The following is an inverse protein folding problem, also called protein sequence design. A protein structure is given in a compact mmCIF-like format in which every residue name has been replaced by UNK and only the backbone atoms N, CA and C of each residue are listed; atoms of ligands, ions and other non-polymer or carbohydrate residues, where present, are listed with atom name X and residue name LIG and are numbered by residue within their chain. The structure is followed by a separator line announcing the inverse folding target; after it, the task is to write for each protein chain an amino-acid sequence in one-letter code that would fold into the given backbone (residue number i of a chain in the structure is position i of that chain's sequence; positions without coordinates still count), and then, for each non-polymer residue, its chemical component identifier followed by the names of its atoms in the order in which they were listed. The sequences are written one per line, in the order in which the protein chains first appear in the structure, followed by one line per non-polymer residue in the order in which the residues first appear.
data_IF_553735036005
#
_entry.id   IF_553735036005
#
_cell.length_a   1.000
_cell.length_b   1.000
_cell.length_c   1.000
_cell.angle_alpha   90.00
_cell.angle_beta   90.00
_cell.angle_gamma   90.00
#
_symmetry.space_group_name_H-M   'P 1'
#
loop_
_entity.id
_entity.type
_entity.pdbx_description
1 polymer ?
#
# COMPACT_ATOMS: atom_id res chain seq x y z
N UNK A 1 -4.61 4.51 23.05
CA UNK A 1 -4.72 4.01 21.97
C UNK A 1 -4.73 2.14 21.73
N UNK A 2 -5.34 1.16 21.67
CA UNK A 2 -5.49 0.18 21.60
C UNK A 2 -4.24 -0.47 21.11
N UNK A 3 -3.37 -1.48 21.76
CA UNK A 3 -2.09 -2.14 21.35
C UNK A 3 -2.38 -3.42 20.55
N UNK A 4 -2.95 -3.18 19.67
CA UNK A 4 -3.69 -4.19 18.80
C UNK A 4 -2.18 -5.49 18.26
N UNK A 5 -1.19 -4.37 17.94
CA UNK A 5 -0.07 -4.87 17.42
C UNK A 5 1.21 -4.94 18.66
N UNK A 6 0.76 -5.27 19.65
CA UNK A 6 1.87 -5.55 20.72
C UNK A 6 2.44 -6.95 20.26
N UNK A 7 3.80 -7.23 20.29
CA UNK A 7 4.35 -7.99 19.36
C UNK A 7 4.36 -8.47 17.94
N UNK A 8 3.68 -7.61 17.15
CA UNK A 8 3.58 -8.28 15.70
C UNK A 8 5.09 -7.28 15.24
N UNK A 9 5.57 -7.96 14.37
CA UNK A 9 6.11 -7.58 13.37
C UNK A 9 5.76 -7.30 11.88
N UNK A 10 5.93 -6.12 11.52
CA UNK A 10 5.25 -5.48 10.55
C UNK A 10 6.14 -4.90 9.42
N UNK A 11 5.65 -5.24 8.02
CA UNK A 11 6.89 -4.76 6.80
C UNK A 11 6.14 -3.25 5.84
N UNK A 12 6.14 -2.84 6.00
CA UNK A 12 5.75 -1.88 5.45
C UNK A 12 6.25 -0.87 4.07
N UNK A 13 5.93 -1.05 2.80
CA UNK A 13 6.32 -0.37 1.54
C UNK A 13 6.01 0.82 1.60
N UNK A 14 6.81 1.71 0.92
CA UNK A 14 6.03 3.14 0.53
C UNK A 14 5.83 4.25 1.77
N UNK A 15 6.54 3.81 2.80
CA UNK A 15 6.34 4.20 4.21
C UNK A 15 6.89 5.66 3.47
N UNK A 16 7.76 6.13 2.65
CA UNK A 16 8.12 7.32 3.37
C UNK A 16 7.17 8.53 3.16
N UNK A 17 5.97 8.57 2.67
CA UNK A 17 5.26 9.51 2.20
C UNK A 17 3.24 8.71 2.26
N UNK A 18 2.66 9.67 2.48
CA UNK A 18 1.28 9.77 1.67
C UNK A 18 0.74 8.86 2.93
N UNK A 19 -0.05 7.41 2.38
CA UNK A 19 -0.41 6.64 2.58
C UNK A 19 -0.21 5.36 3.56
N UNK A 20 0.81 5.01 2.99
CA UNK A 20 1.98 4.17 3.91
C UNK A 20 2.75 4.81 5.15
N UNK A 21 2.96 5.78 4.69
CA UNK A 21 3.77 6.64 5.92
C UNK A 21 3.01 6.32 7.33
N UNK A 22 1.80 7.43 6.64
CA UNK A 22 -0.09 7.01 7.87
C UNK A 22 0.21 5.55 8.62
N UNK A 23 -0.15 4.76 7.54
CA UNK A 23 -0.18 3.55 8.22
C UNK A 23 1.28 2.93 9.36
N UNK A 24 2.46 2.95 8.86
CA UNK A 24 3.60 2.74 9.39
C UNK A 24 3.45 3.62 10.75
N UNK A 25 3.10 5.25 10.50
CA UNK A 25 2.90 5.54 12.35
C UNK A 25 1.58 4.93 12.95
N UNK A 26 0.74 4.78 12.07
CA UNK A 26 -0.62 4.09 13.21
C UNK A 26 -0.49 2.91 13.69
N UNK A 27 0.29 2.12 12.73
CA UNK A 27 0.77 0.53 13.68
C UNK A 27 2.26 0.61 14.79
N UNK A 28 3.01 1.89 13.84
CA UNK A 28 3.99 1.71 15.61
C UNK A 28 3.12 2.39 17.31
N UNK A 29 2.45 3.57 16.39
CA UNK A 29 1.54 3.74 17.96
C UNK A 29 0.74 2.47 18.33
N UNK A 30 0.13 1.53 17.65
CA UNK A 30 -0.62 0.46 18.52
C UNK A 30 0.38 -0.31 18.67
N UNK A 31 1.76 -0.24 18.93
CA UNK A 31 2.57 -1.19 19.09
C UNK A 31 3.15 -2.13 18.88
N UNK A 32 3.47 -1.92 17.28
CA UNK A 32 4.12 -2.68 16.20
C UNK A 32 5.48 -2.46 16.47
N UNK A 33 6.52 -3.66 15.78
CA UNK A 33 7.89 -3.57 15.65
C UNK A 33 7.92 -3.52 14.34
N UNK A 34 8.45 -2.71 13.78
CA UNK A 34 8.47 -2.26 12.35
C UNK A 34 9.30 -2.16 11.28
N UNK A 35 9.57 -2.16 10.17
CA UNK A 35 10.29 -1.77 8.87
C UNK A 35 9.50 -0.76 7.88
N UNK A 36 10.13 0.36 7.69
CA UNK A 36 9.73 1.12 6.81
C UNK A 36 10.31 1.24 5.59
N UNK A 37 9.97 0.94 4.38
CA UNK A 37 10.76 0.64 3.55
C UNK A 37 9.99 1.44 2.50
N UNK A 38 10.86 2.30 1.76
CA UNK A 38 10.67 3.48 0.50
C UNK A 38 12.10 3.45 -0.25
N UNK A 39 11.73 4.04 -1.54
CA UNK A 39 12.61 4.60 -2.68
C UNK A 39 13.55 5.71 -2.01
N UNK A 40 13.06 6.74 -1.20
CA UNK A 40 12.91 8.19 -0.87
C UNK A 40 13.51 7.55 0.41
N UNK A 41 15.21 8.14 0.73
CA UNK A 41 15.45 8.24 1.92
C UNK A 41 14.92 9.38 2.81
N UNK A 42 15.12 10.74 2.21
CA UNK A 42 13.87 11.31 2.73
C UNK A 42 12.63 11.54 3.20
N UNK A 43 12.26 10.94 2.57
CA UNK A 43 10.34 10.46 2.98
C UNK A 43 10.94 10.10 4.27
N UNK A 44 11.18 8.32 4.40
CA UNK A 44 11.88 8.04 5.37
C UNK A 44 12.76 8.78 6.59
N UNK A 45 13.15 9.37 6.41
CA UNK A 45 14.25 10.31 7.01
C UNK A 45 12.70 11.06 7.89
N UNK A 46 11.41 11.91 7.24
CA UNK A 46 10.57 12.22 7.58
C UNK A 46 9.89 11.45 8.36
N UNK A 47 9.43 10.35 7.68
CA UNK A 47 8.70 9.39 8.66
C UNK A 47 9.13 9.22 10.37
N UNK A 48 10.70 9.19 9.85
CA UNK A 48 11.81 8.87 11.41
C UNK A 48 11.44 10.00 12.72
N UNK A 49 11.29 10.82 11.73
CA UNK A 49 11.12 12.57 12.82
C UNK A 49 9.65 12.42 13.27
N UNK A 50 8.44 12.28 12.08
CA UNK A 50 7.22 11.56 13.06
C UNK A 50 6.95 10.73 13.59
N UNK A 51 8.24 10.10 14.12
CA UNK A 51 7.97 9.26 15.49
C UNK A 51 8.18 9.46 16.68
N UNK A 52 7.21 9.26 18.02
CA UNK A 52 7.65 9.76 19.06
C UNK A 52 8.95 9.04 19.16
N UNK A 53 9.97 9.68 20.25
CA UNK A 53 11.30 9.25 20.84
C UNK A 53 11.09 7.85 21.56
N UNK A 54 10.26 7.27 22.16
CA UNK A 54 10.25 6.22 22.78
C UNK A 54 9.43 4.93 22.45
N UNK A 55 9.26 4.96 20.93
CA UNK A 55 8.57 4.28 20.02
C UNK A 55 9.78 4.01 18.78
N UNK A 56 11.08 4.94 18.69
CA UNK A 56 11.76 4.48 17.39
C UNK A 56 12.57 3.29 17.59
N UNK A 57 12.87 2.88 18.76
CA UNK A 57 13.75 1.83 19.30
C UNK A 57 12.74 -0.22 18.41
N UNK A 58 11.87 0.47 18.18
CA UNK A 58 10.67 -0.50 17.29
C UNK A 58 10.80 -0.35 15.72
N UNK A 59 11.26 1.13 15.31
CA UNK A 59 11.34 1.10 13.93
C UNK A 59 12.56 1.23 13.50
N UNK A 60 12.49 0.22 12.27
CA UNK A 60 13.79 0.51 10.98
C UNK A 60 13.34 1.04 9.87
N UNK A 61 14.56 1.88 9.08
CA UNK A 61 13.97 2.38 7.84
C UNK A 61 14.90 1.79 6.80
N UNK A 62 14.65 1.11 5.47
CA UNK A 62 15.38 0.84 4.49
C UNK A 62 14.72 1.14 3.31
N UNK A 63 15.67 1.44 2.30
CA UNK A 63 15.81 2.14 0.90
C UNK A 63 15.83 0.98 -0.08
N UNK A 64 15.13 0.76 -0.37
CA UNK A 64 13.80 -0.22 -1.48
C UNK A 64 13.32 0.41 -3.05
N UNK A 65 13.92 -0.01 -4.33
CA UNK A 65 12.75 -0.01 -5.12
C UNK A 65 12.50 -1.45 -5.68
N UNK A 66 11.62 -1.39 -5.05
CA UNK A 66 10.92 -2.70 -5.52
C UNK A 66 10.23 -3.40 -6.61
N UNK A 67 10.88 -2.30 -8.03
CA UNK A 67 10.71 -2.96 -8.79
C UNK A 67 11.61 -3.84 -9.43
N UNK A 68 12.84 -3.90 -8.58
CA UNK A 68 14.20 -4.64 -8.39
C UNK A 68 14.29 -5.54 -7.85
N UNK A 69 14.42 -6.87 -8.41
CA UNK A 69 14.58 -8.55 -7.71
C UNK A 69 15.17 -8.07 -7.07
N UNK A 70 16.76 -8.10 -6.58
CA UNK A 70 17.43 -8.32 -5.92
C UNK A 70 17.71 -7.41 -4.71
N UNK A 71 17.23 -6.19 -4.87
CA UNK A 71 17.25 -5.18 -3.58
C UNK A 71 16.13 -5.37 -2.94
N UNK A 72 14.88 -6.25 -3.64
CA UNK A 72 13.39 -6.93 -2.57
C UNK A 72 14.02 -7.60 -2.16
N UNK A 73 15.05 -8.94 -2.52
CA UNK A 73 15.53 -9.92 -2.03
C UNK A 73 16.52 -9.58 -0.71
N UNK A 74 17.39 -8.50 -0.98
CA UNK A 74 18.32 -7.81 0.04
C UNK A 74 17.98 -7.13 1.48
N UNK A 75 16.83 -6.17 1.06
CA UNK A 75 15.89 -5.36 1.73
C UNK A 75 14.77 -6.34 3.16
N UNK A 76 14.10 -7.56 2.64
CA UNK A 76 13.59 -8.67 2.90
C UNK A 76 14.41 -9.92 3.69
N UNK A 77 15.44 -9.83 3.53
CA UNK A 77 16.54 -10.46 4.58
C UNK A 77 17.15 -9.56 5.95
N UNK A 78 17.43 -8.06 5.55
CA UNK A 78 17.41 -7.20 6.45
C UNK A 78 16.42 -7.02 7.60
N UNK A 79 15.09 -6.66 6.65
CA UNK A 79 13.87 -6.85 7.34
C UNK A 79 13.21 -7.80 8.40
N UNK A 80 14.08 -8.95 8.21
CA UNK A 80 13.45 -10.41 8.77
C UNK A 80 14.46 -10.75 9.79
N UNK A 81 15.66 -10.10 9.37
CA UNK A 81 16.45 -10.34 10.65
C UNK A 81 16.40 -9.02 11.80
N UNK A 82 15.77 -7.92 11.22
CA UNK A 82 15.53 -6.55 12.31
C UNK A 82 14.28 -7.60 13.26
N UNK A 83 13.11 -7.99 12.55
CA UNK A 83 12.26 -8.18 12.62
C UNK A 83 11.78 -9.38 13.83
N UNK A 84 12.70 -10.61 13.79
CA UNK A 84 13.18 -11.75 13.74
C UNK A 84 10.91 -12.50 13.71
N UNK A 85 10.74 -12.22 11.77
CA UNK A 85 10.22 -12.84 10.84
C UNK A 85 9.17 -12.28 10.75
N UNK A 86 7.56 -12.56 10.82
CA UNK A 86 7.16 -11.25 9.83
C UNK A 86 5.60 -11.65 9.87
N UNK A 87 4.66 -11.50 10.74
CA UNK A 87 3.22 -11.10 10.81
C UNK A 87 2.50 -10.59 9.47
N UNK A 88 3.20 -9.05 9.28
CA UNK A 88 2.02 -8.38 8.48
C UNK A 88 3.09 -8.02 7.41
N UNK A 89 2.25 -8.01 5.84
CA UNK A 89 3.17 -6.79 5.04
C UNK A 89 1.77 -6.47 4.50
N UNK A 90 2.70 -4.66 4.55
CA UNK A 90 1.92 -3.88 3.81
C UNK A 90 2.36 -3.15 2.31
N UNK A 91 1.73 -3.43 1.28
CA UNK A 91 2.21 -2.63 0.25
C UNK A 91 1.44 -1.99 -0.17
N UNK A 92 2.21 -0.30 0.05
CA UNK A 92 1.29 0.25 -0.28
C UNK A 92 2.27 1.42 -0.97
N UNK A 93 3.45 1.23 -1.72
CA UNK A 93 4.70 1.63 -2.74
C UNK A 93 3.63 1.68 -4.15
N UNK A 94 3.72 2.53 -4.67
CA UNK A 94 3.00 3.10 -6.31
C UNK A 94 3.25 4.50 -6.15
N UNK A 95 3.26 3.80 -7.71
CA UNK A 95 3.27 5.89 -8.50
C UNK A 95 2.08 5.53 -9.54
N UNK A 96 1.58 6.83 -10.19
CA UNK A 96 0.81 7.45 -11.15
C UNK A 96 1.33 8.08 -11.75
N UNK A 97 1.28 8.11 -13.59
CA UNK A 97 1.78 8.51 -14.45
C UNK A 97 0.18 8.66 -15.43
N UNK A 98 0.10 10.02 -15.85
CA UNK A 98 -1.09 10.02 -16.64
C UNK A 98 -0.69 10.40 -18.18
N UNK A 99 -1.51 10.09 -18.85
CA UNK A 99 -1.53 10.56 -20.61
C UNK A 99 -2.79 10.38 -21.35
N UNK A 100 -3.27 10.82 -22.72
CA UNK A 100 -3.98 10.03 -23.26
C UNK A 100 -3.46 8.52 -23.33
N UNK A 101 -4.39 7.80 -23.64
CA UNK A 101 -3.76 6.39 -23.79
C UNK A 101 -3.55 5.78 -25.22
N UNK A 102 -3.13 6.75 -26.18
CA UNK A 102 -2.68 6.70 -27.91
C UNK A 102 -1.37 7.37 -27.79
N UNK A 103 -1.24 8.50 -26.30
CA UNK A 103 0.30 9.21 -26.57
C UNK A 103 1.16 8.72 -25.25
N UNK A 104 0.91 7.57 -24.59
CA UNK A 104 1.42 7.08 -23.43
C UNK A 104 2.58 6.70 -23.74
N UNK A 105 3.80 6.96 -23.49
CA UNK A 105 4.68 6.36 -23.64
C UNK A 105 5.13 4.95 -23.33
N UNK A 106 6.00 3.78 -23.71
CA UNK A 106 5.86 2.01 -23.61
C UNK A 106 6.30 2.51 -22.06
N UNK A 107 7.00 3.58 -21.99
CA UNK A 107 8.55 3.62 -20.69
C UNK A 107 7.74 4.00 -19.50
N UNK A 108 6.47 4.61 -20.22
CA UNK A 108 6.15 5.35 -18.70
C UNK A 108 4.68 4.00 -18.02
N UNK A 109 3.88 3.34 -18.87
CA UNK A 109 3.31 1.93 -19.01
C UNK A 109 4.22 1.43 -18.14
N UNK A 110 5.32 0.62 -18.69
CA UNK A 110 6.00 -0.55 -18.29
C UNK A 110 6.77 0.15 -16.75
N UNK A 111 7.40 1.74 -16.50
CA UNK A 111 7.35 1.72 -15.46
C UNK A 111 6.10 1.75 -14.11
N UNK A 112 5.48 2.10 -14.51
CA UNK A 112 4.18 1.97 -13.66
C UNK A 112 3.25 0.65 -13.21
N UNK A 113 3.58 -0.29 -14.59
CA UNK A 113 3.24 -1.85 -14.00
C UNK A 113 4.41 -2.83 -13.20
N UNK A 114 5.92 -1.88 -13.70
CA UNK A 114 6.62 -2.56 -12.95
C UNK A 114 6.97 -2.25 -11.34
N UNK A 115 6.57 -0.94 -10.92
CA UNK A 115 6.17 -0.60 -9.70
C UNK A 115 5.26 -0.82 -8.44
N UNK A 116 4.02 -0.89 -9.82
CA UNK A 116 2.41 -1.25 -9.22
C UNK A 116 2.15 -2.53 -8.64
N UNK A 117 2.18 -3.36 -9.73
CA UNK A 117 2.05 -4.47 -9.82
C UNK A 117 3.52 -5.83 -9.80
N UNK A 118 4.08 -5.42 -10.72
CA UNK A 118 5.61 -6.34 -10.12
C UNK A 118 6.46 -6.36 -8.99
N UNK A 119 6.22 -5.00 -8.34
CA UNK A 119 7.10 -4.95 -7.29
C UNK A 119 6.30 -4.89 -5.50
N UNK A 120 4.54 -5.46 -5.95
CA UNK A 120 4.13 -6.19 -5.13
C UNK A 120 4.13 -7.57 -5.24
N UNK A 121 3.81 -7.96 -6.41
CA UNK A 121 4.07 -9.54 -6.64
C UNK A 121 5.90 -10.01 -6.23
N UNK A 122 7.02 -9.05 -6.24
CA UNK A 122 8.61 -9.22 -5.88
C UNK A 122 8.11 -9.38 -4.28
N UNK A 123 7.39 -8.36 -3.69
CA UNK A 123 7.63 -8.26 -2.28
C UNK A 123 6.75 -9.61 -1.26
N UNK A 124 5.19 -9.48 -2.03
CA UNK A 124 4.70 -10.84 -1.65
C UNK A 124 5.52 -12.01 -1.75
N UNK A 125 6.29 -12.69 -2.66
CA UNK A 125 7.09 -13.88 -3.03
C UNK A 125 8.18 -13.79 -2.03
N UNK A 126 9.21 -12.67 -1.63
CA UNK A 126 9.73 -12.67 -1.13
C UNK A 126 10.09 -12.77 0.28
N UNK A 127 8.50 -12.29 0.65
CA UNK A 127 8.18 -12.71 2.59
C UNK A 127 7.23 -12.93 2.78
N UNK A 128 6.84 -14.56 1.92
CA UNK A 128 6.06 -15.16 1.91
C UNK A 128 6.02 -16.69 2.86
N UNK A 129 6.91 -17.12 2.50
CA UNK A 129 7.66 -18.15 3.37
C UNK A 129 7.41 -17.74 5.04
N UNK A 130 7.99 -16.35 5.20
CA UNK A 130 7.76 -15.63 6.76
C UNK A 130 6.30 -15.52 7.10
N UNK A 131 5.29 -15.46 6.26
CA UNK A 131 4.11 -15.09 6.62
C UNK A 131 3.79 -16.18 7.28
N UNK A 132 4.15 -17.06 5.88
CA UNK A 132 3.30 -18.65 6.01
C UNK A 132 3.80 -19.16 7.85
N UNK A 133 5.17 -19.24 8.09
CA UNK A 133 5.77 -19.39 9.39
C UNK A 133 4.84 -18.90 10.25
N UNK A 134 4.64 -17.66 10.26
CA UNK A 134 3.93 -17.28 11.27
C UNK A 134 2.60 -17.68 12.33
N UNK A 135 2.21 -18.20 11.20
CA UNK A 135 0.72 -18.87 11.07
C UNK A 135 -0.67 -18.54 11.26
N UNK A 136 -0.37 -16.87 11.35
CA UNK A 136 -0.91 -16.04 11.10
C UNK A 136 -0.84 -14.76 10.30
N UNK A 137 -0.07 -14.92 8.59
CA UNK A 137 0.07 -14.00 8.34
C UNK A 137 -0.70 -12.80 7.37
N UNK A 138 -0.55 -12.24 7.68
CA UNK A 138 -1.55 -11.02 6.52
C UNK A 138 -0.95 -10.16 5.60
N UNK A 139 -1.46 -10.14 4.41
CA UNK A 139 -1.14 -9.46 3.52
C UNK A 139 -2.20 -7.94 3.13
N UNK A 140 -1.50 -6.79 3.21
CA UNK A 140 -2.77 -5.78 3.30
C UNK A 140 -1.78 -5.53 1.61
N UNK A 141 -2.56 -5.20 0.83
CA UNK A 141 -2.39 -4.91 -0.73
C UNK A 141 -3.55 -3.53 -1.12
N UNK A 142 -2.96 -2.88 -1.94
CA UNK A 142 -3.43 -1.37 -2.13
C UNK A 142 -4.08 -1.30 -3.91
N UNK A 143 -5.13 -1.85 -3.77
CA UNK A 143 -5.60 -1.36 -5.30
C UNK A 143 -6.42 0.00 -5.56
N UNK A 144 -7.44 0.56 -5.75
CA UNK A 144 -7.54 2.05 -5.99
C UNK A 144 -9.79 1.65 -7.04
N UNK A 145 -9.64 2.94 -6.36
CA UNK A 145 -11.11 3.00 -7.06
C UNK A 145 -11.33 3.34 -8.58
N UNK A 146 -9.84 3.49 -9.18
CA UNK A 146 -9.23 3.52 -10.45
C UNK A 146 -9.14 1.96 -11.04
N UNK A 147 -9.86 1.30 -10.04
CA UNK A 147 -9.32 -0.60 -10.60
C UNK A 147 -10.97 -1.11 -11.00
N UNK A 148 -12.04 -0.38 -10.71
CA UNK A 148 -13.35 -0.49 -10.39
C UNK A 148 -14.07 0.27 -11.96
N UNK A 149 -14.21 1.77 -11.03
CA UNK A 149 -14.87 2.67 -11.88
C UNK A 149 -13.88 3.67 -13.15
N UNK A 150 -12.85 3.24 -13.44
CA UNK A 150 -11.61 3.64 -14.68
C UNK A 150 -11.35 4.97 -14.04
N UNK A 151 -10.64 5.64 -14.15
CA UNK A 151 -10.32 6.86 -14.57
C UNK A 151 -10.04 7.38 -15.53
N UNK A 152 -10.16 8.31 -16.75
CA UNK A 152 -9.82 8.84 -17.82
C UNK A 152 -8.39 9.20 -17.70
N UNK A 153 -7.36 9.35 -18.47
CA UNK A 153 -5.83 9.50 -18.51
C UNK A 153 -4.87 8.78 -17.95
N UNK A 154 -5.77 7.88 -16.99
CA UNK A 154 -4.88 6.83 -16.35
C UNK A 154 -4.31 5.39 -16.49
N UNK A 155 -4.92 5.06 -17.90
CA UNK A 155 -5.11 3.64 -18.35
C UNK A 155 -3.70 2.45 -17.49
N UNK A 156 -2.70 3.01 -17.80
CA UNK A 156 -1.34 1.93 -16.86
C UNK A 156 -1.58 1.59 -15.15
N UNK A 157 -2.07 2.46 -14.78
CA UNK A 157 -2.73 2.71 -13.07
C UNK A 157 -3.61 2.15 -13.00
N UNK A 158 -4.76 2.22 -14.14
CA UNK A 158 -6.05 1.34 -13.67
C UNK A 158 -6.00 -0.30 -13.98
N UNK A 159 -5.26 -0.65 -15.03
CA UNK A 159 -4.35 -2.14 -15.05
C UNK A 159 -3.86 -2.59 -14.22
N UNK A 160 -2.43 -1.68 -13.43
CA UNK A 160 -1.75 -1.99 -12.45
C UNK A 160 -2.50 -2.25 -11.29
N UNK A 161 -3.60 -1.62 -10.90
CA UNK A 161 -4.67 -1.82 -9.63
C UNK A 161 -5.30 -2.82 -9.86
N UNK A 162 -5.86 -2.86 -11.02
CA UNK A 162 -7.49 -4.14 -11.14
C UNK A 162 -5.98 -5.50 -10.84
N UNK A 163 -4.64 -5.65 -11.77
CA UNK A 163 -3.51 -6.48 -11.48
C UNK A 163 -3.65 -6.91 -9.78
N UNK A 164 -3.41 -5.98 -9.63
CA UNK A 164 -2.70 -5.87 -7.88
C UNK A 164 -4.21 -7.07 -7.56
N UNK A 165 -5.48 -6.37 -7.18
CA UNK A 165 -6.42 -7.08 -7.25
C UNK A 165 -7.12 -8.46 -7.00
N UNK A 166 -6.44 -8.68 -8.86
CA UNK A 166 -6.54 -10.62 -9.08
C UNK A 166 -5.37 -10.88 -8.29
N UNK A 167 -4.19 -10.57 -8.19
CA UNK A 167 -3.11 -11.09 -7.69
C UNK A 167 -3.20 -11.31 -6.39
N UNK A 168 -3.94 -10.48 -5.03
CA UNK A 168 -4.64 -10.53 -4.30
C UNK A 168 -5.32 -11.63 -3.69
N UNK A 169 -6.83 -12.08 -5.04
CA UNK A 169 -7.76 -13.08 -4.47
C UNK A 169 -6.66 -14.60 -4.92
N UNK A 170 -6.22 -14.62 -5.90
CA UNK A 170 -4.84 -15.83 -6.07
C UNK A 170 -4.66 -16.21 -5.01
N UNK A 171 -3.54 -15.16 -4.28
CA UNK A 171 -2.67 -15.82 -3.12
C UNK A 171 -3.97 -15.41 -2.05
N UNK A 172 -5.13 -14.68 -1.79
CA UNK A 172 -5.83 -15.38 -0.36
C UNK A 172 -6.49 -17.10 -0.10
N UNK A 173 -6.67 -17.33 -1.69
CA UNK A 173 -7.44 -18.39 -1.99
C UNK A 173 -5.87 -19.91 -1.96
N UNK A 174 -5.29 -19.93 -2.22
CA UNK A 174 -3.96 -20.38 -2.50
C UNK A 174 -3.21 -20.94 -1.00
N UNK A 175 -3.42 -19.91 -0.36
CA UNK A 175 -2.93 -19.94 0.86
C UNK A 175 -3.34 -19.49 2.16
N UNK A 176 -4.98 -19.70 2.04
CA UNK A 176 -5.91 -20.13 3.30
C UNK A 176 -5.93 -20.76 4.32
N UNK A 177 -5.64 -22.16 3.98
CA UNK A 177 -5.19 -23.19 4.40
C UNK A 177 -3.76 -23.27 5.33
N UNK A 178 -3.28 -22.69 4.66
CA UNK A 178 -1.80 -22.38 5.60
C UNK A 178 -2.22 -20.59 6.36
N UNK A 179 -2.85 -20.41 6.75
CA UNK A 179 -3.45 -19.31 8.16
C UNK A 179 -2.94 -17.92 7.57
N UNK A 180 -3.34 -17.89 6.19
CA UNK A 180 -2.33 -16.62 5.80
C UNK A 180 -3.92 -16.04 4.96
N UNK A 181 -3.78 -14.43 5.47
CA UNK A 181 -5.10 -14.15 5.07
C UNK A 181 -4.19 -12.56 4.04
N UNK A 182 -5.26 -12.22 3.02
CA UNK A 182 -4.68 -11.63 1.81
C UNK A 182 -6.03 -10.41 1.50
N UNK A 183 -5.49 -9.41 2.11
CA UNK A 183 -6.78 -8.26 1.16
C UNK A 183 -6.10 -6.95 0.67
N UNK A 184 -7.29 -6.12 -0.09
CA UNK A 184 -6.89 -5.12 -0.86
C UNK A 184 -7.45 -4.10 -0.03
N UNK A 185 -7.20 -3.14 0.02
CA UNK A 185 -7.54 -2.01 0.69
C UNK A 185 -7.88 -0.84 -0.64
N UNK A 186 -9.12 -0.80 -0.86
CA UNK A 186 -9.32 0.33 -2.23
C UNK A 186 -9.73 2.00 -2.47
N UNK A 187 -8.96 2.67 -2.06
CA UNK A 187 -8.62 3.84 -1.62
C UNK A 187 -9.87 4.86 -2.45
N UNK A 188 -10.19 5.86 -2.52
CA UNK A 188 -10.73 6.61 -3.19
C UNK A 188 -9.47 8.00 -3.77
N UNK A 189 -9.82 9.44 -3.50
CA UNK A 189 -9.46 10.13 -4.35
C UNK A 189 -8.52 10.87 -2.57
N UNK A 190 -6.84 10.13 -2.40
CA UNK A 190 -6.64 10.90 -1.18
C UNK A 190 -5.32 11.86 -1.16
N UNK A 191 -5.70 12.49 0.09
CA UNK A 191 -4.34 13.79 -0.09
C UNK A 191 -2.99 13.25 0.14
N UNK A 192 -2.17 13.42 -0.62
CA UNK A 192 -0.76 12.47 -1.04
C UNK A 192 -0.21 12.98 -2.17
N UNK A 193 1.45 12.73 -1.77
CA UNK A 193 2.33 12.95 -2.86
C UNK A 193 1.87 12.57 -4.52
N UNK A 194 0.79 11.46 -4.27
CA UNK A 194 0.59 10.98 -6.33
C UNK A 194 0.00 12.36 -6.45
N UNK A 195 -1.67 12.23 -5.52
CA UNK A 195 -2.52 13.23 -5.98
C UNK A 195 -2.28 14.82 -6.35
N UNK A 196 -1.29 15.46 -5.53
CA UNK A 196 -0.86 16.75 -5.51
C UNK A 196 0.44 16.81 -6.68
N UNK A 197 0.94 15.68 -7.09
CA UNK A 197 2.07 15.77 -8.31
C UNK A 197 1.21 15.17 -9.78
N UNK A 198 -0.18 15.06 -9.45
CA UNK A 198 -0.45 14.39 -10.48
C UNK A 198 -0.55 15.64 -11.62
N UNK A 199 -0.04 15.38 -13.17
CA UNK A 199 0.27 16.57 -14.05
C UNK A 199 -0.74 15.45 -15.28
N UNK A 200 -2.21 15.69 -15.94
CA UNK A 200 -3.09 15.81 -16.43
C UNK A 200 -2.49 16.24 -17.76
N UNK A 201 -2.96 15.63 -19.22
CA UNK A 201 -2.94 16.36 -20.57
C UNK A 201 -3.54 17.79 -20.26
N UNK A 202 -2.71 18.41 -20.77
CA UNK A 202 -3.22 19.49 -21.13
C UNK A 202 -4.56 20.44 -21.45
N UNK A 203 -5.08 19.30 -22.55
CA UNK A 203 -6.61 19.59 -22.96
C UNK A 203 -7.39 18.42 -22.19
N UNK A 204 -7.01 17.89 -21.05
CA UNK A 204 -7.93 17.24 -20.27
C UNK A 204 -9.34 17.59 -19.86
N UNK A 205 -10.29 16.61 -20.14
CA UNK A 205 -11.71 17.33 -19.75
C UNK A 205 -11.70 17.01 -18.35
N UNK A 206 -11.61 17.88 -17.55
CA UNK A 206 -12.27 17.93 -16.33
C UNK A 206 -13.37 17.41 -15.59
N UNK A 207 -14.67 17.24 -16.37
CA UNK A 207 -15.90 17.28 -16.03
C UNK A 207 -15.80 15.40 -16.16
N UNK A 208 -14.72 14.63 -17.01
CA UNK A 208 -14.76 13.12 -16.60
C UNK A 208 -14.08 12.92 -15.77
N UNK A 209 -13.31 13.94 -14.36
CA UNK A 209 -12.46 13.57 -13.15
C UNK A 209 -13.59 13.86 -12.23
N UNK A 210 -14.55 14.42 -12.45
CA UNK A 210 -15.66 15.01 -11.28
C UNK A 210 -15.85 13.88 -10.00
N UNK A 211 -15.52 12.82 -10.39
CA UNK A 211 -15.74 11.63 -9.26
C UNK A 211 -14.75 10.89 -8.47
N UNK A 212 -13.76 11.58 -8.78
CA UNK A 212 -12.42 11.51 -8.05
C UNK A 212 -12.28 11.92 -6.22
N UNK A 213 -13.01 13.31 -6.27
CA UNK A 213 -13.33 13.24 -4.81
C UNK A 213 -14.78 12.27 -4.54
N UNK A 214 -14.75 11.90 -3.01
CA UNK A 214 -15.91 11.19 -2.05
C UNK A 214 -16.73 12.30 -2.16
N UNK A 215 -18.39 11.72 -1.29
CA UNK A 215 -19.22 12.74 -0.80
C UNK A 215 -19.02 13.00 0.40
N UNK A 216 -18.06 12.48 0.99
CA UNK A 216 -17.68 12.95 2.29
C UNK A 216 -17.22 14.27 2.18
N UNK A 217 -17.74 14.31 3.86
CA UNK A 217 -16.62 16.15 3.86
C UNK A 217 -16.69 17.49 2.89
N UNK A 218 -18.12 17.30 2.06
CA UNK A 218 -18.13 18.14 1.18
C UNK A 218 -17.54 17.80 -0.46
N UNK A 219 -16.74 16.73 -0.65
CA UNK A 219 -15.74 16.33 -2.13
C UNK A 219 -14.88 16.87 -1.54
N UNK A 220 -14.38 16.79 -0.21
CA UNK A 220 -12.97 16.84 0.19
C UNK A 220 -11.83 15.59 -0.26
N UNK A 221 -10.79 15.64 -0.60
CA UNK A 221 -10.04 14.12 -0.55
C UNK A 221 -9.99 13.49 0.76
N UNK A 222 -10.04 12.58 1.06
CA UNK A 222 -9.61 11.80 2.48
C UNK A 222 -8.26 12.04 2.81
N UNK A 223 -7.74 11.53 3.74
CA UNK A 223 -6.05 11.85 4.56
C UNK A 223 -5.57 10.57 4.74
N UNK A 224 -4.50 10.32 4.66
CA UNK A 224 -3.89 9.17 5.04
C UNK A 224 -3.94 8.60 6.30
N UNK A 225 -4.54 8.78 6.87
CA UNK A 225 -5.22 9.03 8.38
C UNK A 225 -6.38 7.62 8.28
N UNK A 226 -7.47 8.28 7.75
CA UNK A 226 -8.38 7.46 7.50
C UNK A 226 -8.33 6.02 6.96
N UNK A 227 -7.40 6.17 5.52
CA UNK A 227 -7.30 4.49 5.62
C UNK A 227 -5.90 3.97 6.14
N UNK A 228 -5.00 4.26 7.11
CA UNK A 228 -4.55 3.55 8.34
C UNK A 228 -5.10 3.07 9.54
N UNK A 229 -6.53 4.03 9.57
CA UNK A 229 -7.35 3.60 10.55
C UNK A 229 -7.82 2.08 9.83
N UNK A 230 -8.60 1.67 8.91
CA UNK A 230 -8.87 0.50 8.12
C UNK A 230 -7.70 -0.70 8.03
N UNK A 231 -6.64 -0.14 7.63
CA UNK A 231 -5.81 -1.03 7.44
C UNK A 231 -5.29 -1.71 8.84
N UNK A 232 -5.03 -0.81 10.05
CA UNK A 232 -4.96 -1.79 11.32
C UNK A 232 -6.21 -2.13 12.35
N UNK A 233 -7.12 -1.93 11.17
CA UNK A 233 -8.14 -2.61 11.50
C UNK A 233 -8.41 -4.27 11.14
N UNK A 234 -8.07 -4.56 9.58
CA UNK A 234 -8.20 -5.24 8.90
C UNK A 234 -7.03 -6.49 9.17
N UNK A 235 -5.83 -5.78 9.06
CA UNK A 235 -4.31 -6.34 9.41
C UNK A 235 -4.10 -6.96 11.12
N UNK A 236 -4.79 -6.59 11.53
CA UNK A 236 -5.29 -7.41 13.14
C UNK A 236 -6.24 -8.22 13.73
N UNK A 237 -6.13 -8.66 14.69
CA UNK A 237 -7.00 -10.27 14.97
C UNK A 237 -8.67 -9.81 14.83
N UNK A 238 -8.90 -8.51 15.02
CA UNK A 238 -10.21 -7.61 14.61
C UNK A 238 -10.62 -8.17 12.72
N UNK A 239 -9.85 -8.31 12.29
CA UNK A 239 -9.88 -8.42 10.82
C UNK A 239 -9.78 -9.97 10.27
N UNK A 240 -9.45 -10.60 11.41
CA UNK A 240 -9.35 -12.30 11.05
C UNK A 240 -10.11 -13.29 10.61
N UNK A 241 -11.39 -12.73 10.17
CA UNK A 241 -12.65 -13.15 9.27
C UNK A 241 -12.30 -12.60 8.30
N UNK A 242 -11.69 -11.55 7.15
CA UNK A 242 -11.38 -11.25 5.93
C UNK A 242 -10.32 -11.73 5.23
N UNK A 243 -10.21 -12.46 4.29
CA UNK A 243 -9.42 -13.02 3.27
C UNK A 243 -10.22 -12.51 1.93
N UNK A 244 -9.39 -12.46 0.46
CA UNK A 244 -9.58 -12.58 -0.66
C UNK A 244 -11.22 -11.13 -0.75
N UNK A 245 -10.52 -10.29 -0.36
CA UNK A 245 -12.07 -8.91 -0.33
C UNK A 245 -11.24 -8.28 -0.37
N UNK A 246 -12.30 -7.38 -0.85
CA UNK A 246 -12.01 -5.34 -1.35
C UNK A 246 -12.48 -4.67 0.10
N UNK A 247 -11.78 -3.89 0.65
CA UNK A 247 -12.25 -2.84 1.63
C UNK A 247 -12.40 -1.01 0.84
N UNK A 248 -13.77 -1.23 0.33
CA UNK A 248 -13.80 0.43 -0.12
C UNK A 248 -13.51 1.37 0.82
N UNK A 249 -12.45 2.29 0.81
CA UNK A 249 -12.70 3.52 1.84
C UNK A 249 -12.16 4.54 0.77
N UNK A 250 -13.75 5.27 -0.04
CA UNK A 250 -13.41 6.23 -1.19
C UNK A 250 -14.25 7.28 -0.89
N UNK A 251 -14.60 7.16 0.34
CA UNK A 251 -15.68 8.33 1.04
C UNK A 251 -16.93 8.81 0.11
N UNK A 252 -17.36 7.27 -0.60
CA UNK A 252 -18.39 7.14 -1.86
C UNK A 252 -18.38 7.68 -2.93
N UNK A 253 -17.02 7.71 -3.62
CA UNK A 253 -16.75 8.06 -4.77
C UNK A 253 -17.18 6.69 -5.74
N UNK A 254 -17.76 5.72 -5.61
CA UNK A 254 -18.11 4.57 -6.21
C UNK A 254 -19.50 4.52 -6.24
N UNK A 255 -20.18 5.24 -5.68
CA UNK A 255 -21.98 4.85 -5.14
C UNK A 255 -22.55 4.82 -6.53
#
# INVERSE_FOLDING_TARGET
MSSRYEGRRVLVTGAGSGIGQGVALRLLAEGARLVAADVSEAGLAATVDAVPADQRERLRTLTVDISNPEAVRAVTAEALEFLGGLDVLVNAAGILRAAHTHEMPLEDWNRVISVNLTGTFLMIQATLPALIESGHGVIVNFSSTSAFGSNPYMAAYSASKAGVNALTHSIALEYVKKGLRAVNIVPGGISTGITSGLALPADADWSLMARLPGWIEGGALGKPEDIAGVVAMVASDDGRYMTGTELRVDGGALM
#
